data_IF_391950590801
#
_entry.id   IF_391950590801
#
_cell.length_a   1.000
_cell.length_b   1.000
_cell.length_c   1.000
_cell.angle_alpha   90.00
_cell.angle_beta   90.00
_cell.angle_gamma   90.00
#
_symmetry.space_group_name_H-M   'P 1'
#
loop_
_entity.id
_entity.type
_entity.pdbx_description
1 polymer ?
#
# COMPACT_ATOMS: atom_id res chain seq x y z
N UNK A 1 -0.26 -10.79 4.02
CA UNK A 1 0.50 -11.05 2.65
C UNK A 1 1.24 -9.76 2.49
N UNK A 2 2.63 -10.16 1.99
CA UNK A 2 3.67 -9.08 1.79
C UNK A 2 3.12 -8.21 0.73
N UNK A 3 2.88 -6.81 0.57
CA UNK A 3 2.76 -6.32 -0.28
C UNK A 3 3.29 -5.90 -1.46
N UNK A 4 5.17 -6.13 -1.23
CA UNK A 4 6.26 -6.46 -1.80
C UNK A 4 7.14 -7.47 -1.45
N UNK A 5 6.68 -8.21 -2.91
CA UNK A 5 7.60 -10.08 -2.38
C UNK A 5 8.15 -10.14 -3.88
N UNK A 6 9.26 -10.88 -3.65
CA UNK A 6 10.49 -11.48 -4.69
C UNK A 6 9.67 -12.83 -5.47
N UNK A 7 9.72 -12.66 -6.66
CA UNK A 7 9.34 -13.88 -7.45
C UNK A 7 10.89 -13.83 -8.90
N UNK A 8 11.25 -15.03 -8.98
CA UNK A 8 12.45 -15.25 -9.79
C UNK A 8 13.04 -14.07 -9.83
N UNK A 9 13.70 -13.74 -8.87
CA UNK A 9 14.85 -12.72 -8.63
C UNK A 9 14.26 -11.44 -8.96
N UNK A 10 13.15 -10.88 -9.23
CA UNK A 10 12.26 -9.42 -9.57
C UNK A 10 11.72 -9.14 -8.42
N UNK A 11 11.50 -7.79 -7.82
CA UNK A 11 11.20 -7.14 -6.84
C UNK A 11 9.02 -6.78 -7.68
N UNK A 12 8.32 -7.26 -6.60
CA UNK A 12 6.69 -7.32 -7.29
C UNK A 12 6.02 -6.22 -6.47
N UNK A 13 5.68 -5.51 -6.77
CA UNK A 13 4.58 -4.57 -6.10
C UNK A 13 3.06 -5.35 -6.49
N UNK A 14 2.53 -6.47 -5.56
CA UNK A 14 1.39 -7.38 -5.42
C UNK A 14 1.57 -8.15 -6.81
N UNK A 15 1.00 -7.73 -7.73
CA UNK A 15 0.89 -8.55 -9.38
C UNK A 15 1.66 -8.04 -10.03
N UNK A 16 2.56 -6.52 -10.25
CA UNK A 16 2.89 -5.94 -11.16
C UNK A 16 4.53 -5.60 -10.89
N UNK A 17 5.30 -6.23 -11.81
CA UNK A 17 6.69 -5.97 -11.74
C UNK A 17 7.09 -4.41 -11.40
N UNK A 18 8.18 -4.14 -10.63
CA UNK A 18 8.94 -3.01 -10.16
C UNK A 18 9.32 -2.53 -11.85
N UNK A 19 10.36 -3.39 -12.09
CA UNK A 19 11.45 -2.89 -13.12
C UNK A 19 10.19 -2.34 -14.03
N UNK A 20 9.56 -3.03 -14.92
CA UNK A 20 8.26 -2.14 -15.85
C UNK A 20 7.91 -1.47 -15.37
N UNK A 21 7.53 -1.09 -13.95
CA UNK A 21 7.20 -0.06 -13.51
C UNK A 21 8.26 1.47 -14.06
N UNK A 22 9.22 1.06 -13.36
CA UNK A 22 10.56 2.04 -13.77
C UNK A 22 10.95 2.35 -14.91
N UNK A 23 10.70 1.58 -16.01
CA UNK A 23 10.58 1.54 -17.56
C UNK A 23 9.52 2.66 -17.99
N UNK A 24 8.18 2.23 -17.65
CA UNK A 24 7.21 2.59 -17.69
C UNK A 24 7.14 4.24 -17.77
N UNK A 25 7.62 4.19 -16.24
CA UNK A 25 7.19 5.83 -15.31
C UNK A 25 8.37 6.76 -15.14
N UNK A 26 9.66 6.30 -15.48
CA UNK A 26 10.79 6.63 -15.15
C UNK A 26 11.20 6.34 -13.66
N UNK A 27 12.36 6.68 -13.13
CA UNK A 27 13.25 7.04 -11.22
C UNK A 27 13.75 8.10 -11.67
N UNK A 28 13.39 8.69 -10.10
CA UNK A 28 12.26 8.32 -8.95
C UNK A 28 10.94 8.23 -9.44
N UNK A 29 10.71 6.80 -8.61
CA UNK A 29 9.42 6.67 -8.60
C UNK A 29 8.69 6.06 -7.74
N UNK A 30 7.63 6.57 -6.78
CA UNK A 30 7.02 6.11 -5.74
C UNK A 30 6.20 5.19 -6.13
N UNK A 31 5.53 3.77 -5.22
CA UNK A 31 4.85 2.37 -6.10
C UNK A 31 4.34 2.60 -4.63
N UNK A 32 2.94 2.40 -4.55
CA UNK A 32 1.72 2.13 -3.44
C UNK A 32 1.42 1.03 -3.67
N UNK A 33 0.89 -0.05 -2.84
CA UNK A 33 -0.16 -0.67 -2.84
C UNK A 33 -1.11 -0.67 -2.02
N UNK A 34 -1.99 -0.85 -2.77
CA UNK A 34 -3.67 -0.37 -2.54
C UNK A 34 -4.00 -1.54 -1.55
N UNK A 35 -3.75 -3.18 -1.88
CA UNK A 35 -4.29 -4.40 -1.06
C UNK A 35 -3.47 -4.06 0.66
N UNK A 36 -2.45 -3.37 0.55
CA UNK A 36 -1.81 -3.02 1.87
C UNK A 36 -2.16 -2.12 2.66
N UNK A 37 -2.09 -0.76 1.92
CA UNK A 37 -2.98 -0.05 2.80
C UNK A 37 -4.06 -0.36 3.14
N UNK A 38 -5.30 -0.76 2.19
CA UNK A 38 -6.62 -1.21 3.16
C UNK A 38 -6.62 -2.68 4.17
N UNK A 39 -5.72 -3.18 3.85
CA UNK A 39 -5.06 -4.34 4.85
C UNK A 39 -4.85 -3.85 5.90
N UNK A 40 -3.70 -2.79 6.28
CA UNK A 40 -3.38 -1.97 7.20
C UNK A 40 -5.02 -1.44 8.35
N UNK A 41 -5.84 -0.49 7.37
CA UNK A 41 -6.32 0.11 7.73
C UNK A 41 -7.93 -0.97 8.18
N UNK A 42 -8.38 -1.98 7.94
CA UNK A 42 -9.14 -3.04 8.17
C UNK A 42 -8.56 -3.35 9.67
N UNK A 43 -7.37 -3.94 9.63
CA UNK A 43 -6.69 -4.50 10.93
C UNK A 43 -6.43 -3.72 11.90
N UNK A 44 -6.39 -2.09 11.91
CA UNK A 44 -6.83 -1.27 13.05
C UNK A 44 -8.22 -1.00 13.22
N UNK A 45 -8.90 -0.95 12.32
CA UNK A 45 -10.23 -0.91 12.68
C UNK A 45 -11.03 -2.19 13.59
N UNK A 46 -10.93 -2.87 13.03
CA UNK A 46 -11.06 -4.14 13.42
C UNK A 46 -10.49 -4.78 14.68
N UNK A 47 -9.86 -4.03 15.15
CA UNK A 47 -8.62 -3.92 16.59
C UNK A 47 -9.75 -3.33 17.67
N UNK A 48 -10.63 -2.48 17.21
CA UNK A 48 -11.42 -1.01 17.92
C UNK A 48 -12.81 -2.21 17.79
N UNK A 49 -12.81 -3.41 17.46
CA UNK A 49 -14.21 -3.67 17.64
C UNK A 49 -15.03 -3.92 18.94
N UNK A 50 -15.94 -4.00 19.27
CA UNK A 50 -16.52 -4.12 20.56
C UNK A 50 -16.89 -2.38 21.02
N UNK A 51 -16.08 -1.65 20.61
CA UNK A 51 -16.26 -0.04 21.04
C UNK A 51 -16.69 1.04 20.34
N UNK A 52 -17.39 2.38 20.64
CA UNK A 52 -17.72 3.36 19.50
C UNK A 52 -16.40 3.70 19.02
N UNK A 53 -16.46 4.03 18.12
CA UNK A 53 -14.89 3.96 17.39
C UNK A 53 -14.74 5.26 15.91
N UNK A 54 -13.85 6.06 15.65
CA UNK A 54 -14.12 6.69 14.46
C UNK A 54 -12.32 6.55 14.27
N UNK A 55 -11.82 6.01 13.00
CA UNK A 55 -10.40 6.31 12.31
C UNK A 55 -9.85 6.95 11.93
N UNK A 56 -9.74 8.37 12.40
CA UNK A 56 -8.83 9.56 11.31
C UNK A 56 -7.74 9.16 11.16
N UNK A 57 -7.53 8.85 9.55
CA UNK A 57 -6.06 8.80 9.01
C UNK A 57 -5.46 10.46 9.24
N UNK A 58 -4.12 10.07 9.96
CA UNK A 58 -3.37 11.49 9.31
C UNK A 58 -2.94 11.85 8.10
N UNK A 59 -3.99 12.77 7.47
CA UNK A 59 -3.69 12.80 5.91
C UNK A 59 -2.10 13.22 5.54
N UNK A 60 -1.53 14.64 6.81
CA UNK A 60 -0.02 14.58 6.68
C UNK A 60 0.98 13.41 6.28
N UNK A 61 0.96 11.76 6.39
CA UNK A 61 1.31 10.97 6.23
C UNK A 61 1.56 10.77 4.64
N UNK A 62 0.38 10.56 4.13
CA UNK A 62 0.41 10.66 2.57
C UNK A 62 -1.08 11.35 2.45
N UNK A 63 -0.84 12.52 1.44
CA UNK A 63 -1.94 12.94 0.82
C UNK A 63 -2.24 13.23 -0.85
N UNK A 64 -2.07 11.78 -1.11
CA UNK A 64 -2.16 11.85 -2.64
C UNK A 64 -3.22 11.46 -2.74
N UNK A 65 -4.06 11.97 -3.97
CA UNK A 65 -5.15 12.18 -3.97
C UNK A 65 -5.80 10.70 -4.45
N UNK A 66 -4.84 10.04 -4.65
CA UNK A 66 -5.23 8.09 -4.76
C UNK A 66 -5.26 7.13 -3.64
N UNK A 67 -4.73 7.97 -2.72
CA UNK A 67 -4.78 7.39 -1.32
C UNK A 67 -5.48 7.84 -0.41
#
# INVERSE_FOLDING_TARGET
MEAFSYRDGQLFAEGVALPALAQRFGTPTYVYSRAHIEAQYRAYADALDGMPHLVCFAVKANSNLGV
#
